data_IF_543587887070
#
_entry.id   IF_543587887070
#
_cell.length_a   1.000
_cell.length_b   1.000
_cell.length_c   1.000
_cell.angle_alpha   90.00
_cell.angle_beta   90.00
_cell.angle_gamma   90.00
#
_symmetry.space_group_name_H-M   'P 1'
#
loop_
_entity.id
_entity.type
_entity.pdbx_description
1 polymer ?
#
# COMPACT_ATOMS: atom_id res chain seq x y z
N UNK A 1 -9.37 30.86 -24.73
CA UNK A 1 -9.07 30.06 -23.23
C UNK A 1 -10.05 29.11 -23.39
N UNK A 2 -9.47 27.55 -24.09
CA UNK A 2 -9.93 27.00 -24.44
C UNK A 2 -10.98 25.71 -23.27
N UNK A 3 -11.77 25.59 -23.46
CA UNK A 3 -12.80 24.77 -22.63
C UNK A 3 -11.83 23.00 -22.62
N UNK A 4 -11.76 22.85 -23.57
CA UNK A 4 -10.70 21.49 -23.82
C UNK A 4 -9.79 21.43 -22.64
N UNK A 5 -9.20 22.25 -22.27
CA UNK A 5 -7.71 22.29 -21.51
C UNK A 5 -8.02 22.16 -19.83
N UNK A 6 -9.28 22.48 -19.52
CA UNK A 6 -9.74 22.66 -18.08
C UNK A 6 -10.37 21.23 -17.71
N UNK A 7 -11.00 20.49 -18.84
CA UNK A 7 -11.24 18.91 -18.33
C UNK A 7 -10.40 18.38 -18.09
N UNK A 8 -9.19 18.36 -19.17
CA UNK A 8 -7.70 17.08 -18.88
C UNK A 8 -7.21 17.10 -17.20
N UNK A 9 -7.67 18.68 -17.06
CA UNK A 9 -6.81 19.25 -15.65
C UNK A 9 -7.52 18.33 -14.82
N UNK A 10 -8.86 18.65 -14.58
CA UNK A 10 -9.74 18.22 -14.06
C UNK A 10 -10.01 16.56 -13.63
N UNK A 11 -9.74 15.92 -14.68
CA UNK A 11 -9.18 14.64 -14.66
C UNK A 11 -8.10 14.10 -14.45
N UNK A 12 -7.14 14.67 -14.70
CA UNK A 12 -5.69 14.57 -14.25
C UNK A 12 -5.43 14.39 -12.27
N UNK A 13 -6.56 15.85 -12.18
CA UNK A 13 -6.47 16.01 -10.35
C UNK A 13 -7.66 15.27 -9.75
N UNK A 14 -8.41 14.26 -10.74
CA UNK A 14 -9.40 13.29 -9.53
C UNK A 14 -9.05 11.92 -10.03
N UNK A 15 -7.55 11.67 -11.00
CA UNK A 15 -6.96 10.23 -11.06
C UNK A 15 -5.78 10.17 -10.07
N UNK A 16 -5.26 11.27 -9.97
CA UNK A 16 -3.72 11.23 -8.83
C UNK A 16 -4.04 11.04 -7.36
N UNK A 17 -5.13 11.31 -7.12
CA UNK A 17 -5.78 10.99 -5.94
C UNK A 17 -5.66 9.26 -5.29
N UNK A 18 -4.07 9.11 -4.33
CA UNK A 18 -3.49 8.05 -3.52
C UNK A 18 -2.97 7.36 -4.38
N UNK A 19 -1.24 8.38 -4.86
CA UNK A 19 -0.18 8.16 -4.72
C UNK A 19 0.38 8.11 -3.04
N UNK A 20 -0.73 8.27 -2.37
CA UNK A 20 -0.51 8.71 -1.26
C UNK A 20 0.41 7.88 -0.38
N UNK A 21 1.72 8.34 0.09
CA UNK A 21 2.07 6.94 1.13
C UNK A 21 1.40 7.14 2.51
N UNK A 22 1.59 6.09 3.47
CA UNK A 22 1.05 6.17 4.25
C UNK A 22 1.55 5.08 5.48
N UNK A 23 1.66 5.45 6.40
CA UNK A 23 2.56 4.33 7.71
C UNK A 23 1.32 3.14 7.84
N UNK A 24 1.72 2.41 8.68
CA UNK A 24 1.01 1.41 9.03
C UNK A 24 2.38 0.93 10.18
N UNK A 25 1.49 0.00 11.72
CA UNK A 25 2.41 -0.34 12.48
C UNK A 25 2.14 -1.98 12.43
N UNK A 26 3.21 -2.84 12.50
CA UNK A 26 2.98 -4.26 12.14
C UNK A 26 3.83 -4.93 13.45
N UNK A 27 3.56 -5.94 13.92
CA UNK A 27 4.33 -7.22 14.49
C UNK A 27 4.91 -8.26 13.66
N UNK A 28 5.64 -8.10 13.18
CA UNK A 28 6.41 -8.73 12.46
C UNK A 28 6.92 -10.32 12.70
N UNK A 29 7.10 -10.46 13.73
CA UNK A 29 7.22 -11.65 14.64
C UNK A 29 6.64 -12.28 15.41
N UNK A 30 5.52 -11.69 15.54
CA UNK A 30 4.37 -11.98 16.61
C UNK A 30 4.95 -12.21 18.08
N UNK A 31 6.16 -11.57 18.10
CA UNK A 31 7.24 -11.33 19.31
C UNK A 31 6.31 -10.12 20.09
N UNK A 32 5.42 -9.17 19.83
CA UNK A 32 5.02 -7.90 20.27
C UNK A 32 5.74 -6.57 20.03
N UNK A 33 6.88 -6.95 19.00
CA UNK A 33 8.02 -5.81 18.45
C UNK A 33 7.14 -5.20 16.99
N UNK A 34 7.08 -4.14 17.71
CA UNK A 34 6.24 -3.00 16.33
C UNK A 34 7.15 -2.56 15.75
N UNK A 35 6.72 -2.55 14.15
CA UNK A 35 7.79 -2.15 13.49
C UNK A 35 6.96 -0.50 12.82
N UNK A 36 6.90 0.40 12.33
CA UNK A 36 6.50 1.20 11.71
C UNK A 36 7.28 1.06 9.89
N UNK A 37 6.01 0.99 8.77
CA UNK A 37 6.40 0.61 7.55
C UNK A 37 5.91 1.93 6.99
N UNK A 38 6.90 2.73 6.19
CA UNK A 38 6.17 3.53 4.90
C UNK A 38 5.68 2.64 3.45
N UNK A 39 4.72 2.91 3.45
CA UNK A 39 3.80 2.29 2.33
C UNK A 39 3.85 3.29 1.14
N UNK A 40 3.90 2.83 -0.28
CA UNK A 40 3.19 3.47 -1.22
C UNK A 40 2.26 3.04 -1.92
N UNK A 41 0.85 3.54 -2.15
CA UNK A 41 -0.37 2.33 -2.97
C UNK A 41 0.40 2.76 -4.44
N UNK A 42 0.58 1.62 -4.96
CA UNK A 42 0.95 2.03 -6.34
C UNK A 42 -0.13 1.60 -7.47
N UNK A 43 -1.49 2.06 -7.76
CA UNK A 43 -2.16 0.91 -8.80
C UNK A 43 -2.82 0.03 -7.65
N UNK A 44 -2.31 -1.69 -8.27
CA UNK A 44 -2.54 -2.55 -7.37
C UNK A 44 -1.60 -3.24 -6.07
N UNK A 45 -0.52 -3.14 -6.34
CA UNK A 45 0.36 -2.79 -5.44
C UNK A 45 0.77 -1.99 -4.20
N UNK A 46 1.45 -2.14 -3.29
CA UNK A 46 2.13 -1.27 -1.78
C UNK A 46 3.22 -2.31 -2.10
N UNK A 47 4.51 -0.70 -1.94
CA UNK A 47 5.50 -0.56 -1.80
C UNK A 47 6.04 0.00 -0.95
N UNK A 48 7.66 -0.79 -0.26
CA UNK A 48 7.93 -0.31 0.62
C UNK A 48 9.20 -0.75 0.68
N UNK A 49 9.72 0.07 1.64
CA UNK A 49 11.61 -1.03 2.19
C UNK A 49 11.72 -1.65 3.26
N UNK A 50 11.92 -2.71 3.63
CA UNK A 50 12.01 -3.33 4.79
C UNK A 50 13.20 -4.19 5.24
N UNK A 51 14.06 -3.51 5.80
CA UNK A 51 15.76 -4.10 6.45
C UNK A 51 16.48 -3.52 5.11
N UNK A 52 16.47 -2.76 4.42
CA UNK A 52 17.54 -1.72 3.05
C UNK A 52 16.87 -2.63 1.87
N UNK A 53 15.52 -3.48 1.48
CA UNK A 53 14.98 -4.22 0.58
C UNK A 53 13.94 -3.23 0.12
N UNK A 54 13.68 -3.24 -1.11
CA UNK A 54 12.51 -2.44 -1.77
C UNK A 54 12.02 -4.19 -1.95
N UNK A 55 10.60 -3.65 -1.36
CA UNK A 55 9.05 -5.31 -1.02
C UNK A 55 8.28 -4.31 -2.05
N UNK A 56 7.58 -5.42 -2.84
CA UNK A 56 6.24 -5.10 -3.20
C UNK A 56 5.42 -6.02 -2.69
N UNK A 57 3.79 -5.79 -2.37
CA UNK A 57 2.82 -6.53 -2.37
C UNK A 57 1.34 -6.21 -3.02
N UNK A 58 0.63 -7.35 -3.24
CA UNK A 58 -0.67 -7.32 -4.05
C UNK A 58 -1.58 -7.99 -2.99
N UNK A 59 -3.15 -7.43 -2.82
CA UNK A 59 -4.30 -8.08 -2.61
C UNK A 59 -4.83 -8.47 -3.64
N UNK A 60 -4.65 -9.80 -3.96
CA UNK A 60 -5.46 -11.04 -5.34
C UNK A 60 -6.82 -10.47 -5.23
N UNK A 61 -7.33 -10.10 -4.16
CA UNK A 61 -9.35 -9.40 -4.25
C UNK A 61 -9.87 -10.88 -3.19
N UNK A 62 -9.67 -11.91 -2.86
CA UNK A 62 -9.77 -12.39 -2.18
C UNK A 62 -9.26 -12.43 -0.83
N UNK A 63 -9.04 -11.51 0.08
CA UNK A 63 -8.20 -11.20 1.38
C UNK A 63 -7.30 -12.42 1.06
N UNK A 64 -6.21 -12.63 0.51
CA UNK A 64 -4.65 -13.20 0.22
C UNK A 64 -3.89 -11.92 -0.69
N UNK A 65 -2.65 -12.12 0.02
CA UNK A 65 -1.56 -11.13 -0.23
C UNK A 65 -0.47 -12.15 -1.16
N UNK A 66 0.14 -11.22 -1.99
CA UNK A 66 1.44 -12.32 -2.34
C UNK A 66 2.18 -10.97 -2.88
N UNK A 67 3.55 -11.30 -3.00
CA UNK A 67 4.58 -10.70 -2.99
C UNK A 67 4.88 -10.53 -4.57
N UNK A 68 5.50 -9.50 -5.08
CA UNK A 68 5.62 -9.21 -6.29
C UNK A 68 6.65 -8.76 -6.41
N UNK A 69 7.91 -8.23 -5.79
CA UNK A 69 8.89 -7.80 -6.09
C UNK A 69 9.36 -7.54 -4.04
N UNK A 70 10.99 -8.25 -4.22
CA UNK A 70 11.43 -8.34 -2.87
C UNK A 70 11.67 -9.81 -2.39
N UNK A 71 12.44 -10.05 -0.88
CA UNK A 71 12.47 -11.65 -0.92
C UNK A 71 11.74 -11.12 0.68
N UNK A 72 10.23 -11.34 1.67
CA UNK A 72 9.91 -11.67 2.51
C UNK A 72 9.15 -13.73 2.09
N UNK A 73 9.33 -13.60 3.31
CA UNK A 73 8.08 -15.05 3.33
C UNK A 73 6.58 -14.57 3.28
N UNK A 74 6.28 -15.29 3.38
CA UNK A 74 4.75 -15.25 3.16
C UNK A 74 3.95 -15.10 4.62
N UNK A 75 3.91 -15.33 5.79
CA UNK A 75 3.80 -15.08 6.67
C UNK A 75 3.96 -13.51 6.93
N UNK A 76 5.18 -13.26 6.86
CA UNK A 76 5.71 -11.69 7.03
C UNK A 76 4.28 -10.69 5.99
N UNK A 77 4.09 -11.06 4.82
CA UNK A 77 3.37 -10.28 3.54
C UNK A 77 1.77 -10.29 4.26
N UNK A 78 1.23 -11.71 4.98
CA UNK A 78 0.03 -12.10 5.48
C UNK A 78 -0.13 -10.98 6.09
N UNK A 79 1.14 -10.58 7.24
CA UNK A 79 0.97 -9.62 8.40
C UNK A 79 0.58 -8.15 8.19
N UNK A 80 1.67 -8.17 7.15
CA UNK A 80 1.60 -6.76 6.27
C UNK A 80 0.39 -6.32 5.57
N UNK A 81 0.07 -7.16 5.01
CA UNK A 81 -1.49 -7.40 4.41
C UNK A 81 -2.70 -6.57 5.28
N UNK A 82 -2.70 -7.48 5.96
CA UNK A 82 -3.74 -7.28 7.49
C UNK A 82 -3.64 -6.15 7.71
N UNK A 83 -2.82 -5.47 7.84
CA UNK A 83 -2.26 -4.32 8.35
C UNK A 83 -2.85 -3.37 7.56
N UNK A 84 -2.41 -3.23 6.03
CA UNK A 84 -2.97 -2.25 4.98
C UNK A 84 -4.34 -2.56 5.11
N UNK A 85 -5.07 -3.72 5.31
CA UNK A 85 -6.83 -3.68 5.50
C UNK A 85 -7.39 -2.81 6.26
N UNK A 86 -6.32 -2.66 8.02
CA UNK A 86 -7.15 -2.71 8.90
C UNK A 86 -6.79 -0.69 8.72
N UNK A 87 -6.09 -0.21 7.79
CA UNK A 87 -5.96 1.10 7.82
C UNK A 87 -6.83 1.38 6.86
N UNK A 88 -6.99 0.71 5.68
CA UNK A 88 -8.62 1.27 4.58
C UNK A 88 -9.56 1.45 5.40
N UNK A 89 -10.17 0.24 6.22
CA UNK A 89 -11.57 0.24 7.22
C UNK A 89 -11.48 1.14 8.04
N UNK A 90 -10.50 1.76 8.44
CA UNK A 90 -10.60 2.58 9.64
C UNK A 90 -10.84 3.98 8.66
N UNK A 91 -10.31 4.38 7.63
CA UNK A 91 -10.65 5.65 6.95
C UNK A 91 -11.89 5.77 6.63
N UNK A 92 -13.08 4.68 6.48
CA UNK A 92 -14.60 4.81 6.18
C UNK A 92 -14.84 5.01 4.84
N UNK A 93 -13.89 4.59 4.21
CA UNK A 93 -13.87 4.79 2.45
C UNK A 93 -14.84 3.48 2.08
#
# INVERSE_FOLDING_TARGET
MDHKQISECIVKGSMDKMKQPFSITVDLNGNGEQRTLFLTHNTETFDFELDGQAISIINNGDNSWSIVAGMIDQETVNLIGTEVEKHYKNLHI
#
